data_IF_533611801633
#
_entry.id   IF_533611801633
#
_cell.length_a   1.000
_cell.length_b   1.000
_cell.length_c   1.000
_cell.angle_alpha   90.00
_cell.angle_beta   90.00
_cell.angle_gamma   90.00
#
_symmetry.space_group_name_H-M   'P 1'
#
loop_
_entity.id
_entity.type
_entity.pdbx_description
1 polymer ?
#
# COMPACT_ATOMS: atom_id res chain seq x y z
N UNK A 1 9.04 22.89 18.99
CA UNK A 1 10.58 22.81 18.18
C UNK A 1 10.76 22.54 17.10
N UNK A 2 11.31 23.61 16.21
CA UNK A 2 11.46 22.64 15.08
C UNK A 2 12.91 21.83 14.98
N UNK A 3 12.12 20.74 14.15
CA UNK A 3 13.55 19.66 13.74
C UNK A 3 14.30 20.42 12.74
N UNK A 4 15.38 20.97 12.34
CA UNK A 4 16.35 21.18 11.38
C UNK A 4 15.78 20.07 9.96
N UNK A 5 15.56 20.67 8.93
CA UNK A 5 14.76 20.31 7.35
C UNK A 5 15.75 18.86 7.42
N UNK A 6 17.22 18.83 7.68
CA UNK A 6 17.97 17.81 7.50
C UNK A 6 17.41 16.27 8.20
N UNK A 7 16.83 16.42 9.57
CA UNK A 7 16.24 15.41 10.12
C UNK A 7 15.75 14.76 9.49
N UNK A 8 14.22 15.85 8.83
CA UNK A 8 13.08 14.90 8.02
C UNK A 8 13.56 14.10 6.70
N UNK A 9 14.44 14.76 6.03
CA UNK A 9 14.64 13.56 4.85
C UNK A 9 15.08 12.27 5.25
N UNK A 10 16.13 12.26 6.36
CA UNK A 10 17.30 11.41 7.26
C UNK A 10 15.96 10.10 7.63
N UNK A 11 14.83 10.88 8.11
CA UNK A 11 14.10 9.66 9.31
C UNK A 11 13.14 9.85 7.83
N UNK A 12 12.35 10.10 6.83
CA UNK A 12 11.60 9.62 5.92
C UNK A 12 12.25 8.61 5.20
N UNK A 13 13.78 8.78 4.60
CA UNK A 13 14.66 7.12 4.21
C UNK A 13 14.53 6.40 5.41
N UNK A 14 14.82 6.42 6.78
CA UNK A 14 14.71 5.35 7.61
C UNK A 14 13.44 4.47 8.14
N UNK A 15 12.40 5.31 7.77
CA UNK A 15 11.16 4.70 8.15
C UNK A 15 10.82 4.04 6.90
N UNK A 16 11.16 4.24 5.69
CA UNK A 16 11.23 3.61 4.41
C UNK A 16 11.90 2.71 4.25
N UNK A 17 12.95 2.23 5.02
CA UNK A 17 13.87 1.15 4.60
C UNK A 17 13.31 0.23 5.70
N UNK A 18 13.17 0.66 7.05
CA UNK A 18 12.49 0.00 8.08
C UNK A 18 11.36 -0.57 7.72
N UNK A 19 10.01 0.03 6.95
CA UNK A 19 8.70 -0.68 6.38
C UNK A 19 9.29 -2.06 5.07
N UNK A 20 9.83 -1.71 4.53
CA UNK A 20 11.24 -2.64 3.48
C UNK A 20 11.40 -3.95 4.12
N UNK A 21 12.56 -3.82 5.43
CA UNK A 21 12.67 -4.68 6.23
C UNK A 21 11.63 -5.71 6.57
N UNK A 22 11.33 -4.93 7.19
CA UNK A 22 9.88 -5.87 8.06
C UNK A 22 9.11 -6.38 7.75
N UNK A 23 8.42 -6.00 6.22
CA UNK A 23 7.54 -6.79 5.66
C UNK A 23 8.81 -7.77 5.08
N UNK A 24 9.81 -7.52 4.22
CA UNK A 24 10.39 -8.45 3.96
C UNK A 24 10.55 -9.90 4.81
N UNK A 25 10.95 -9.62 5.69
CA UNK A 25 10.90 -11.08 7.12
C UNK A 25 9.46 -11.45 7.34
N UNK A 26 8.70 -10.56 7.66
CA UNK A 26 7.46 -11.28 7.36
C UNK A 26 6.72 -11.86 6.19
N UNK A 27 7.13 -11.25 5.02
CA UNK A 27 6.94 -12.36 4.13
C UNK A 27 7.84 -13.16 3.47
N UNK A 28 8.73 -13.53 4.19
CA UNK A 28 10.01 -14.30 4.14
C UNK A 28 9.95 -15.43 2.84
N UNK A 29 8.71 -16.31 2.92
CA UNK A 29 8.82 -16.83 1.23
C UNK A 29 8.32 -16.44 0.35
N UNK A 30 8.21 -14.63 0.26
CA UNK A 30 8.46 -14.66 -1.40
C UNK A 30 9.74 -14.73 -1.85
N UNK A 31 9.40 -14.30 -3.68
CA UNK A 31 10.69 -15.21 -4.32
C UNK A 31 11.02 -13.90 -5.18
N UNK A 32 10.33 -12.67 -4.89
CA UNK A 32 11.18 -11.35 -5.68
C UNK A 32 12.42 -11.23 -5.24
N UNK A 33 13.17 -11.09 -5.99
CA UNK A 33 14.40 -10.87 -6.25
C UNK A 33 14.89 -9.37 -5.70
N UNK A 34 15.73 -8.66 -5.08
CA UNK A 34 15.92 -7.19 -5.02
C UNK A 34 15.90 -6.72 -5.92
N UNK A 35 16.58 -7.14 -7.70
CA UNK A 35 15.72 -6.44 -8.55
C UNK A 35 14.24 -5.87 -9.43
N UNK A 36 13.82 -6.81 -8.35
CA UNK A 36 12.39 -6.86 -9.07
C UNK A 36 11.53 -5.88 -7.99
N UNK A 37 12.41 -5.62 -6.28
CA UNK A 37 12.19 -5.00 -5.80
C UNK A 37 12.65 -3.14 -6.37
N UNK A 38 13.46 -3.32 -6.91
CA UNK A 38 14.17 -1.69 -7.34
C UNK A 38 13.40 -1.32 -8.42
N UNK A 39 13.19 -2.24 -9.75
CA UNK A 39 11.80 -2.09 -10.77
C UNK A 39 10.87 -1.64 -10.06
N UNK A 40 10.18 -2.27 -9.06
CA UNK A 40 8.85 -1.52 -8.42
C UNK A 40 8.95 -0.19 -7.90
N UNK A 41 10.40 0.15 -7.40
CA UNK A 41 10.69 1.91 -6.97
C UNK A 41 10.95 2.15 -7.99
N UNK A 42 11.53 2.51 -8.96
CA UNK A 42 11.56 3.06 -10.43
C UNK A 42 10.79 3.33 -10.74
N UNK A 43 9.75 2.25 -11.47
CA UNK A 43 8.65 2.22 -11.86
C UNK A 43 7.30 3.26 -10.71
N UNK A 44 7.80 3.73 -9.45
CA UNK A 44 7.05 4.33 -8.70
C UNK A 44 7.40 5.76 -8.96
N UNK A 45 9.02 5.77 -9.16
CA UNK A 45 9.06 7.39 -9.33
C UNK A 45 8.73 7.90 -10.64
N UNK A 46 9.01 6.96 -11.62
CA UNK A 46 9.11 7.03 -12.85
C UNK A 46 8.09 7.28 -14.10
N UNK A 47 6.70 6.38 -13.34
CA UNK A 47 5.68 6.44 -13.60
C UNK A 47 4.23 6.87 -12.97
N UNK A 48 4.58 6.05 -11.43
CA UNK A 48 3.33 6.79 -11.22
C UNK A 48 3.02 7.71 -10.38
N UNK A 49 4.15 8.93 -9.80
CA UNK A 49 4.28 10.08 -9.42
C UNK A 49 3.78 10.68 -10.41
N UNK A 50 4.77 10.71 -11.58
CA UNK A 50 4.56 11.84 -12.86
C UNK A 50 2.81 11.84 -13.14
N UNK A 51 2.51 10.77 -13.33
CA UNK A 51 0.84 10.42 -13.80
C UNK A 51 0.12 10.52 -12.61
N UNK A 52 0.12 10.38 -11.69
CA UNK A 52 -0.12 10.90 -10.03
C UNK A 52 -0.70 12.38 -10.28
N UNK A 53 1.04 13.39 -10.25
CA UNK A 53 1.04 14.66 -10.34
C UNK A 53 0.05 15.56 -12.02
N UNK A 54 0.50 14.60 -13.08
CA UNK A 54 -0.20 14.45 -14.00
C UNK A 54 -1.75 14.85 -14.15
N UNK A 55 -2.69 13.51 -13.80
CA UNK A 55 -3.78 13.35 -13.44
C UNK A 55 -4.11 14.52 -12.27
N UNK A 56 -3.87 14.82 -11.39
CA UNK A 56 -4.13 15.44 -10.18
C UNK A 56 -4.12 17.27 -11.14
N UNK A 57 -3.18 17.69 -11.29
CA UNK A 57 -2.73 18.66 -12.38
C UNK A 57 -3.84 18.84 -13.38
N UNK A 58 -4.31 17.77 -14.20
CA UNK A 58 -5.49 18.07 -15.35
C UNK A 58 -7.01 18.18 -14.66
N UNK A 59 -7.12 17.54 -13.02
CA UNK A 59 -8.62 17.00 -12.94
C UNK A 59 -8.70 18.83 -12.13
N UNK A 60 -7.44 19.04 -11.48
CA UNK A 60 -7.65 20.45 -11.07
C UNK A 60 -7.99 21.56 -11.57
N UNK A 61 -7.14 21.73 -13.13
CA UNK A 61 -7.53 22.40 -14.07
C UNK A 61 -8.71 22.82 -15.10
N UNK A 62 -9.02 21.22 -15.25
CA UNK A 62 -10.03 20.98 -16.47
C UNK A 62 -11.11 20.10 -16.03
N UNK A 63 -11.70 19.81 -14.98
CA UNK A 63 -12.90 19.57 -14.74
C UNK A 63 -13.26 19.70 -13.19
N UNK A 64 -12.55 20.12 -11.92
CA UNK A 64 -13.44 20.30 -10.86
C UNK A 64 -13.65 21.79 -10.79
N UNK A 65 -14.26 22.74 -11.10
CA UNK A 65 -14.67 23.14 -10.64
C UNK A 65 -15.13 23.94 -9.33
N UNK A 66 -14.80 23.18 -8.34
CA UNK A 66 -15.04 22.91 -7.05
C UNK A 66 -14.03 22.37 -6.22
N UNK A 67 -12.79 23.27 -5.99
CA UNK A 67 -11.42 22.99 -5.26
C UNK A 67 -11.86 21.99 -4.22
N UNK A 68 -12.94 22.27 -3.52
CA UNK A 68 -13.13 21.48 -2.18
C UNK A 68 -13.32 19.84 -2.28
N UNK A 69 -13.69 19.57 -3.66
CA UNK A 69 -14.19 18.22 -4.40
C UNK A 69 -12.60 17.53 -4.89
N UNK A 70 -11.61 18.40 -5.53
CA UNK A 70 -10.71 18.10 -5.86
C UNK A 70 -10.11 16.59 -4.98
N UNK A 71 -9.91 16.51 -4.17
CA UNK A 71 -8.89 15.97 -3.44
C UNK A 71 -9.47 13.91 -3.33
N UNK A 72 -10.68 14.18 -3.41
CA UNK A 72 -11.62 12.97 -3.39
C UNK A 72 -11.90 12.38 -4.24
N UNK A 73 -11.62 13.01 -5.83
CA UNK A 73 -11.45 12.33 -7.46
C UNK A 73 -10.15 12.22 -7.56
N UNK A 74 -9.29 12.39 -6.65
CA UNK A 74 -7.26 12.05 -6.97
C UNK A 74 -7.11 10.91 -6.44
N UNK A 75 -7.82 10.71 -5.09
CA UNK A 75 -7.24 9.83 -4.31
C UNK A 75 -8.00 7.97 -5.12
N UNK A 76 -9.00 7.98 -5.88
CA UNK A 76 -9.46 6.63 -6.60
C UNK A 76 -8.06 6.76 -7.29
N UNK A 77 -7.37 7.41 -8.63
CA UNK A 77 -6.70 7.61 -9.43
C UNK A 77 -5.26 7.33 -8.77
N UNK A 78 -4.84 8.03 -7.64
CA UNK A 78 -3.92 7.66 -6.74
C UNK A 78 -3.49 6.29 -6.44
N UNK A 79 -4.43 5.67 -5.57
CA UNK A 79 -4.69 4.06 -5.32
C UNK A 79 -4.75 3.18 -6.82
N UNK A 80 -4.96 3.81 -7.56
CA UNK A 80 -5.30 2.68 -9.37
C UNK A 80 -3.55 2.36 -9.69
N UNK A 81 -2.83 3.85 -9.59
CA UNK A 81 -1.58 4.10 -10.06
C UNK A 81 -0.24 3.43 -9.10
N UNK A 82 -1.02 3.39 -8.15
CA UNK A 82 0.18 2.36 -6.94
C UNK A 82 0.24 1.21 -7.49
N UNK A 83 -0.88 0.51 -8.23
CA UNK A 83 -0.93 -0.87 -8.59
C UNK A 83 0.34 -1.36 -9.74
N UNK A 84 0.10 -0.48 -10.74
CA UNK A 84 0.61 -0.59 -12.00
C UNK A 84 1.97 -1.18 -11.99
N UNK A 85 2.96 -1.11 -11.13
CA UNK A 85 4.26 -0.72 -10.65
C UNK A 85 4.53 -2.97 -10.71
N UNK A 86 3.18 -3.41 -9.74
CA UNK A 86 3.21 -4.50 -9.40
C UNK A 86 2.60 -5.56 -10.80
N UNK A 87 1.81 -4.62 -11.57
CA UNK A 87 0.91 -5.33 -12.42
C UNK A 87 1.98 -5.43 -13.49
N UNK A 88 3.20 -4.56 -13.73
CA UNK A 88 4.22 -5.00 -14.47
C UNK A 88 5.68 -6.08 -14.07
N UNK A 89 5.37 -6.30 -12.65
CA UNK A 89 6.38 -7.52 -12.42
C UNK A 89 5.39 -8.77 -12.75
N UNK A 90 4.27 -8.60 -12.21
CA UNK A 90 2.98 -10.02 -12.60
C UNK A 90 3.43 -10.58 -14.32
N UNK A 91 3.16 -9.33 -15.19
CA UNK A 91 3.55 -9.69 -16.38
C UNK A 91 4.95 -10.34 -17.07
N UNK A 92 5.69 -9.56 -16.03
CA UNK A 92 7.35 -10.33 -16.56
C UNK A 92 7.49 -11.56 -15.99
N UNK A 93 6.93 -11.53 -14.50
CA UNK A 93 8.10 -13.13 -13.69
C UNK A 93 6.61 -14.24 -14.07
N UNK A 94 5.76 -13.92 -15.26
CA UNK A 94 4.50 -14.99 -15.79
C UNK A 94 3.67 -15.00 -14.37
N UNK A 95 2.29 -14.80 -13.92
CA UNK A 95 1.73 -15.10 -13.11
C UNK A 95 1.26 -16.28 -11.67
N UNK A 96 1.89 -17.61 -12.22
CA UNK A 96 1.74 -18.54 -11.95
C UNK A 96 2.72 -18.64 -10.69
N UNK A 97 4.05 -18.00 -11.12
CA UNK A 97 4.97 -18.27 -10.32
C UNK A 97 5.36 -17.43 -9.11
N UNK A 98 4.28 -16.30 -9.02
CA UNK A 98 4.09 -15.31 -7.73
C UNK A 98 3.59 -15.85 -6.73
N UNK A 99 4.20 -16.18 -5.81
CA UNK A 99 3.57 -16.43 -4.24
C UNK A 99 2.10 -15.58 -3.73
N UNK A 100 1.30 -15.31 -3.22
CA UNK A 100 0.72 -14.64 -2.31
C UNK A 100 1.65 -13.67 -1.80
N UNK A 101 2.32 -14.09 -0.79
CA UNK A 101 3.82 -13.18 -0.16
C UNK A 101 4.49 -12.48 -1.04
N UNK A 102 4.47 -12.88 -2.29
CA UNK A 102 4.77 -11.76 -3.94
C UNK A 102 3.81 -10.94 -3.76
N UNK A 103 2.96 -10.82 -3.93
CA UNK A 103 1.84 -10.15 -4.05
C UNK A 103 1.49 -9.05 -3.07
N UNK A 104 1.72 -9.02 -1.54
CA UNK A 104 1.44 -8.91 -0.53
C UNK A 104 2.65 -8.04 -0.57
N UNK A 105 3.67 -8.39 -0.73
CA UNK A 105 5.04 -7.60 -0.37
C UNK A 105 5.35 -6.88 -1.77
N UNK A 106 5.15 -7.20 -2.83
CA UNK A 106 5.02 -5.81 -3.90
C UNK A 106 3.85 -4.58 -3.88
N UNK A 107 2.65 -4.67 -2.96
CA UNK A 107 1.77 -4.20 -2.75
C UNK A 107 2.30 -2.96 -1.94
N UNK A 108 3.11 -3.52 -0.60
CA UNK A 108 4.09 -2.72 0.62
C UNK A 108 5.03 -1.92 -0.32
N UNK A 109 5.87 -2.51 -1.18
CA UNK A 109 7.04 -2.08 -1.55
C UNK A 109 6.77 -0.76 -2.34
N UNK A 110 5.60 -0.55 -3.44
CA UNK A 110 4.94 0.24 -4.23
C UNK A 110 4.32 1.17 -3.44
N UNK A 111 3.28 0.90 -1.80
CA UNK A 111 2.21 2.10 -1.48
C UNK A 111 3.57 3.13 -0.49
N UNK A 112 4.89 2.18 -0.11
CA UNK A 112 6.14 2.88 0.85
C UNK A 112 6.82 3.61 -0.10
N UNK A 113 6.86 3.48 -0.89
CA UNK A 113 7.91 4.19 -2.08
C UNK A 113 7.16 5.40 -2.46
N UNK A 114 5.55 4.60 -2.75
CA UNK A 114 5.15 6.29 -3.36
C UNK A 114 4.70 6.94 -2.17
N UNK A 115 4.44 6.55 -0.65
CA UNK A 115 4.74 7.58 0.54
C UNK A 115 5.86 8.45 0.49
N UNK A 116 6.97 7.77 0.21
CA UNK A 116 8.22 8.37 0.73
C UNK A 116 8.75 9.42 -0.24
N UNK A 117 8.04 8.98 -1.54
CA UNK A 117 8.90 10.45 -2.41
C UNK A 117 7.51 10.74 -2.11
N UNK A 118 6.45 11.21 -2.17
CA UNK A 118 5.07 11.87 -1.85
C UNK A 118 5.90 12.92 -0.79
N UNK A 119 6.21 12.32 0.26
CA UNK A 119 6.49 13.20 1.22
C UNK A 119 7.88 14.11 0.97
N UNK A 120 8.76 13.66 0.39
CA UNK A 120 9.79 14.15 -0.55
C UNK A 120 9.58 15.58 -1.39
N UNK A 121 8.54 15.25 -2.04
CA UNK A 121 7.65 15.89 -2.91
C UNK A 121 6.99 17.18 -2.22
N UNK A 122 5.99 16.76 -1.20
CA UNK A 122 5.24 17.85 -1.15
C UNK A 122 5.59 17.96 0.52
N UNK A 123 6.66 18.05 0.89
CA UNK A 123 7.36 19.07 2.61
C UNK A 123 6.24 18.76 3.66
N UNK A 124 5.55 17.87 3.19
CA UNK A 124 4.16 17.83 4.43
C UNK A 124 4.96 17.15 5.38
N UNK A 125 6.37 17.21 5.32
CA UNK A 125 7.19 16.90 6.96
C UNK A 125 6.85 17.77 8.30
N UNK A 126 5.90 18.39 8.14
CA UNK A 126 5.74 19.60 9.43
C UNK A 126 4.68 18.79 10.14
N UNK A 127 4.14 17.73 9.96
CA UNK A 127 2.69 17.59 10.70
C UNK A 127 2.04 15.98 10.61
N UNK A 128 2.54 15.39 11.54
CA UNK A 128 1.93 13.88 11.80
C UNK A 128 2.78 13.06 11.15
N UNK A 129 3.96 12.52 11.99
CA UNK A 129 4.81 11.39 11.94
C UNK A 129 3.90 10.49 12.89
N UNK A 130 2.83 9.85 12.54
CA UNK A 130 2.19 8.48 12.69
C UNK A 130 2.25 7.89 12.07
N UNK A 131 2.84 6.64 12.16
CA UNK A 131 3.38 5.05 11.54
C UNK A 131 2.89 4.27 12.22
N UNK A 132 2.51 2.93 11.98
CA UNK A 132 2.03 1.69 12.62
C UNK A 132 2.31 1.78 14.30
N UNK A 133 3.26 2.41 14.57
CA UNK A 133 4.01 1.91 15.71
C UNK A 133 4.43 3.83 16.44
N UNK A 134 3.73 4.64 16.31
CA UNK A 134 3.52 5.63 16.77
C UNK A 134 5.10 6.78 16.11
N UNK A 135 4.77 8.08 16.79
CA UNK A 135 5.94 9.03 16.28
C UNK A 135 7.20 8.46 16.67
N UNK A 136 8.60 8.78 16.13
CA UNK A 136 9.54 8.40 16.58
C UNK A 136 10.15 9.53 17.84
N UNK A 137 9.38 10.63 18.10
CA UNK A 137 9.60 11.49 19.17
C UNK A 137 8.69 11.37 19.96
N UNK A 138 8.05 10.31 20.50
CA UNK A 138 7.48 9.80 21.75
C UNK A 138 7.33 8.59 21.81
N UNK A 139 7.39 7.70 23.07
CA UNK A 139 7.37 7.01 23.67
C UNK A 139 5.61 6.23 23.24
N UNK A 140 5.12 6.86 22.46
CA UNK A 140 3.32 6.81 22.15
C UNK A 140 3.20 5.94 21.07
N UNK A 141 4.03 4.46 21.15
CA UNK A 141 3.98 3.84 20.22
C UNK A 141 2.44 3.13 19.81
N UNK A 142 1.10 4.12 20.16
CA UNK A 142 0.14 3.53 19.34
C UNK A 142 -0.62 5.49 19.62
N UNK A 143 0.10 6.02 18.78
CA UNK A 143 -0.73 7.35 18.28
C UNK A 143 -1.59 7.17 17.44
N UNK A 144 -3.06 6.80 18.03
CA UNK A 144 -3.81 6.55 16.85
C UNK A 144 -4.54 8.23 16.61
N UNK A 145 -3.85 8.69 15.98
CA UNK A 145 -4.46 9.83 15.20
C UNK A 145 -5.11 9.46 13.34
N UNK A 146 -5.95 10.37 13.08
CA UNK A 146 -5.99 10.22 11.62
C UNK A 146 -4.84 9.78 10.38
N UNK A 147 -4.80 8.49 10.11
CA UNK A 147 -3.70 7.91 9.61
C UNK A 147 -4.16 6.75 8.19
N UNK A 148 -4.11 7.51 6.95
CA UNK A 148 -4.21 6.81 5.98
C UNK A 148 -3.07 6.09 5.56
N UNK A 149 -3.14 5.03 5.20
CA UNK A 149 -1.70 4.42 5.37
C UNK A 149 -1.41 4.06 3.49
N UNK A 150 -1.03 4.58 2.54
CA UNK A 150 -0.64 4.17 1.19
C UNK A 150 0.22 2.45 1.05
N UNK A 151 0.76 2.62 2.58
CA UNK A 151 1.53 1.17 2.83
C UNK A 151 0.65 0.14 2.37
N UNK A 152 -0.54 0.16 3.58
CA UNK A 152 -1.51 -1.09 3.73
C UNK A 152 -2.09 -0.98 2.86
N UNK A 153 -2.97 0.21 2.56
CA UNK A 153 -4.01 0.14 1.57
C UNK A 153 -3.56 -0.48 0.06
N UNK A 154 -2.71 -0.24 -0.19
CA UNK A 154 -2.06 -0.88 -1.22
C UNK A 154 -1.55 -2.49 -1.37
N UNK A 155 -0.65 -2.77 -0.07
CA UNK A 155 -0.93 -3.89 0.26
C UNK A 155 -2.17 -4.93 -0.05
N UNK A 156 -2.73 -4.69 0.96
CA UNK A 156 -4.13 -4.98 0.89
C UNK A 156 -5.09 -5.59 -0.38
N UNK A 157 -5.33 -4.51 -1.24
CA UNK A 157 -5.65 -4.09 -2.83
C UNK A 157 -5.03 -5.59 -3.39
N UNK A 158 -3.92 -5.37 -3.40
CA UNK A 158 -2.88 -6.42 -4.12
C UNK A 158 -2.53 -7.74 -3.63
N UNK A 159 -2.65 -7.65 -2.46
CA UNK A 159 -3.09 -9.12 -2.18
C UNK A 159 -4.61 -9.74 -2.03
N UNK A 160 -5.32 -8.96 -2.59
CA UNK A 160 -6.94 -9.49 -3.21
C UNK A 160 -6.56 -9.78 -4.22
N UNK A 161 -5.70 -8.55 -5.18
CA UNK A 161 -5.87 -8.91 -6.59
C UNK A 161 -4.82 -10.28 -6.68
N UNK A 162 -3.56 -11.12 -5.57
CA UNK A 162 -3.10 -11.98 -5.69
C UNK A 162 -4.10 -13.53 -5.32
N UNK A 163 -5.17 -12.95 -4.54
CA UNK A 163 -6.27 -14.02 -4.32
C UNK A 163 -7.13 -14.62 -5.81
N UNK A 164 -7.28 -13.40 -6.75
CA UNK A 164 -8.00 -13.97 -7.77
C UNK A 164 -6.98 -14.40 -8.91
N UNK A 165 -6.04 -14.23 -8.92
CA UNK A 165 -4.87 -14.56 -9.68
C UNK A 165 -4.45 -16.39 -9.41
N UNK A 166 -4.70 -17.07 -7.83
CA UNK A 166 -3.95 -17.78 -7.37
C UNK A 166 -5.40 -18.68 -7.46
N UNK A 167 -6.80 -18.57 -7.44
CA UNK A 167 -7.92 -19.18 -7.71
C UNK A 167 -7.82 -20.54 -8.83
N UNK A 168 -8.04 -21.33 -8.87
CA UNK A 168 -7.95 -22.43 -10.17
C UNK A 168 -9.77 -22.06 -10.61
N UNK A 169 -9.76 -22.44 -11.70
CA UNK A 169 -11.27 -22.42 -12.28
C UNK A 169 -11.55 -21.39 -13.15
N UNK A 170 -12.48 -21.10 -13.38
CA UNK A 170 -13.69 -20.27 -14.52
C UNK A 170 -13.75 -18.78 -13.44
N UNK A 171 -14.69 -17.88 -14.12
CA UNK A 171 -14.83 -16.82 -14.08
C UNK A 171 -15.71 -16.84 -12.39
N UNK A 172 -16.95 -17.61 -12.57
CA UNK A 172 -17.71 -17.83 -11.26
C UNK A 172 -16.78 -17.77 -10.04
N UNK A 173 -15.80 -19.43 -9.94
CA UNK A 173 -14.94 -19.23 -9.09
C UNK A 173 -14.11 -18.38 -8.53
N UNK A 174 -13.88 -17.69 -9.19
CA UNK A 174 -12.71 -15.91 -8.99
C UNK A 174 -14.14 -14.42 -8.55
N UNK A 175 -14.98 -14.84 -9.06
CA UNK A 175 -15.86 -13.34 -8.71
C UNK A 175 -15.82 -13.38 -7.61
N UNK A 176 -16.05 -13.68 -6.33
CA UNK A 176 -16.00 -13.45 -5.15
C UNK A 176 -15.00 -12.79 -4.79
N UNK A 177 -13.22 -13.33 -5.18
CA UNK A 177 -12.26 -12.50 -5.16
C UNK A 177 -11.99 -11.34 -6.04
N UNK A 178 -12.89 -11.35 -6.92
CA UNK A 178 -12.98 -9.81 -7.81
C UNK A 178 -13.72 -8.88 -6.99
N UNK A 179 -14.76 -9.56 -6.42
CA UNK A 179 -15.83 -8.51 -5.78
C UNK A 179 -15.11 -7.99 -4.62
N UNK A 180 -14.02 -8.99 -3.93
CA UNK A 180 -13.77 -8.49 -2.63
C UNK A 180 -11.87 -7.61 -3.10
N UNK A 181 -11.09 -7.62 -4.43
CA UNK A 181 -10.73 -7.01 -4.86
C UNK A 181 -11.64 -5.29 -4.90
N UNK A 182 -12.12 -5.38 -5.95
CA UNK A 182 -13.12 -4.37 -6.28
C UNK A 182 -13.49 -3.30 -4.84
N UNK A 183 -14.05 -4.41 -3.63
CA UNK A 183 -14.62 -3.75 -2.35
C UNK A 183 -13.26 -3.14 -1.98
N UNK A 184 -12.32 -3.28 -1.87
CA UNK A 184 -11.05 -3.15 -0.99
C UNK A 184 -10.78 -2.24 -1.66
N UNK A 185 -10.16 -1.74 -3.05
CA UNK A 185 -10.11 -0.88 -4.01
C UNK A 185 -10.96 0.50 -3.21
N UNK A 186 -12.19 0.11 -3.33
CA UNK A 186 -13.15 0.64 -3.52
C UNK A 186 -13.33 2.20 -1.96
N UNK A 187 -13.31 0.94 -1.23
CA UNK A 187 -12.76 1.22 0.10
C UNK A 187 -11.89 2.59 0.33
N UNK A 188 -10.52 1.60 0.31
CA UNK A 188 -9.04 2.08 0.21
C UNK A 188 -9.13 3.69 -0.65
N UNK A 189 -9.95 3.90 -1.83
CA UNK A 189 -10.07 4.99 -2.51
C UNK A 189 -11.01 6.14 -1.75
N UNK A 190 -11.70 5.57 -1.38
CA UNK A 190 -13.18 6.21 -0.28
C UNK A 190 -12.27 6.68 0.60
N UNK A 191 -11.61 5.73 2.13
CA UNK A 191 -10.99 6.15 2.87
C UNK A 191 -9.67 7.48 2.69
N UNK A 192 -9.16 7.34 1.56
CA UNK A 192 -8.00 7.96 1.21
C UNK A 192 -8.88 9.43 0.85
N UNK A 193 -9.65 9.34 -0.02
CA UNK A 193 -10.33 10.67 -0.79
C UNK A 193 -10.75 11.41 0.40
N UNK A 194 -11.04 10.65 1.48
CA UNK A 194 -11.54 11.80 2.72
C UNK A 194 -10.76 12.16 3.77
N UNK A 195 -9.91 10.79 3.56
CA UNK A 195 -8.33 11.92 4.38
C UNK A 195 -7.73 12.81 4.07
N UNK A 196 -7.82 12.83 2.39
CA UNK A 196 -7.25 14.14 1.73
C UNK A 196 -8.17 15.27 2.07
N UNK A 197 -9.46 15.39 1.87
CA UNK A 197 -10.69 15.82 2.26
C UNK A 197 -10.91 16.72 3.84
N UNK A 198 -10.48 15.90 4.67
CA UNK A 198 -10.41 16.47 5.71
C UNK A 198 -9.04 17.10 6.12
N UNK A 199 -7.70 16.51 5.70
CA UNK A 199 -6.37 16.60 6.10
C UNK A 199 -5.64 17.76 5.36
N UNK A 200 -5.67 17.56 4.25
CA UNK A 200 -5.14 18.50 3.32
C UNK A 200 -5.38 19.90 3.42
N UNK A 201 -4.69 20.50 3.84
CA UNK A 201 -4.63 22.09 4.38
C UNK A 201 -4.44 22.58 3.05
N UNK A 202 -3.97 22.35 2.16
CA UNK A 202 -3.02 22.50 0.21
C UNK A 202 -2.99 21.40 -0.18
N UNK A 203 -2.77 22.10 -1.68
CA UNK A 203 -2.98 20.74 -2.95
C UNK A 203 -0.59 21.50 -3.24
N UNK A 204 -0.01 20.46 -2.99
CA UNK A 204 1.09 20.77 -3.25
C UNK A 204 1.84 22.09 -2.51
N UNK A 205 1.19 22.06 -1.57
CA UNK A 205 1.32 23.14 -0.41
C UNK A 205 1.94 24.42 -1.68
N UNK A 206 0.75 24.84 -2.61
CA UNK A 206 0.51 25.73 -3.48
C UNK A 206 -0.74 26.32 -3.44
N UNK A 207 -1.72 25.17 -3.14
CA UNK A 207 -3.45 25.86 -3.31
C UNK A 207 -3.76 25.71 -1.97
N UNK A 208 -4.51 26.64 -1.08
CA UNK A 208 -4.88 26.12 0.28
C UNK A 208 -6.50 25.45 0.37
N UNK A 209 -6.88 24.32 0.74
CA UNK A 209 -8.17 24.14 0.90
C UNK A 209 -8.95 24.58 2.21
N UNK A 210 -9.96 24.74 2.10
CA UNK A 210 -11.00 25.37 3.30
C UNK A 210 -10.97 24.13 3.96
N UNK A 211 -10.82 24.13 5.75
CA UNK A 211 -11.08 22.76 6.53
C UNK A 211 -12.85 22.97 7.22
N UNK A 212 -13.15 21.47 6.02
CA UNK A 212 -14.38 21.11 6.31
C UNK A 212 -14.43 21.04 7.82
N UNK A 213 -14.93 21.12 8.93
CA UNK A 213 -15.28 20.93 10.15
C UNK A 213 -16.31 19.31 10.67
N UNK A 214 -17.23 19.05 9.36
CA UNK A 214 -17.84 18.16 9.49
C UNK A 214 -16.94 16.98 8.73
N UNK A 215 -16.25 17.34 8.06
CA UNK A 215 -15.60 16.08 7.29
C UNK A 215 -14.76 15.36 8.44
N UNK A 216 -14.12 16.05 8.94
CA UNK A 216 -12.97 16.10 10.24
C UNK A 216 -13.56 15.41 11.27
N UNK A 217 -14.93 15.12 11.63
CA UNK A 217 -15.92 14.86 12.70
C UNK A 217 -15.93 13.70 12.27
N UNK A 218 -16.59 13.83 10.96
CA UNK A 218 -16.99 12.38 10.21
C UNK A 218 -16.12 11.48 10.33
N UNK A 219 -14.85 11.75 9.67
CA UNK A 219 -13.62 10.68 9.84
C UNK A 219 -13.25 10.28 11.01
N UNK A 220 -13.53 11.29 12.44
CA UNK A 220 -13.15 10.79 13.98
C UNK A 220 -13.66 9.73 13.92
N UNK A 221 -14.91 10.02 13.48
CA UNK A 221 -16.32 9.13 14.09
C UNK A 221 -16.26 7.56 13.14
N UNK A 222 -16.62 7.63 12.03
CA UNK A 222 -16.05 6.28 11.27
C UNK A 222 -14.42 5.49 11.48
N UNK A 223 -13.58 6.00 12.28
CA UNK A 223 -12.73 5.33 12.82
C UNK A 223 -11.36 5.85 12.37
N UNK A 224 -10.53 6.30 13.41
CA UNK A 224 -8.97 6.22 13.44
C UNK A 224 -8.90 4.73 13.03
N UNK A 225 -8.52 4.53 11.64
CA UNK A 225 -8.44 3.18 11.29
C UNK A 225 -7.10 2.28 11.89
N UNK A 226 -6.83 1.80 12.85
CA UNK A 226 -6.23 0.75 13.37
C UNK A 226 -6.46 -0.66 13.17
N UNK A 227 -7.59 -0.50 12.42
CA UNK A 227 -7.85 -2.14 11.74
C UNK A 227 -7.34 -2.76 10.94
N UNK A 228 -7.35 -1.73 9.93
CA UNK A 228 -6.26 -1.97 8.19
C UNK A 228 -5.62 -2.60 8.70
N UNK A 229 -4.59 -1.86 9.64
CA UNK A 229 -2.90 -2.09 10.00
C UNK A 229 -3.34 -3.84 10.19
N UNK A 230 -3.80 -4.04 11.66
CA UNK A 230 -4.42 -5.27 11.81
C UNK A 230 -4.67 -6.54 11.40
N UNK A 231 -5.55 -5.85 10.22
CA UNK A 231 -5.89 -7.07 9.26
C UNK A 231 -4.81 -7.43 8.62
N UNK A 232 -4.24 -6.42 7.60
CA UNK A 232 -3.03 -6.86 7.12
C UNK A 232 -1.93 -7.81 8.18
N UNK A 233 -1.63 -7.14 8.85
CA UNK A 233 -0.52 -7.79 9.82
C UNK A 233 -1.11 -9.09 9.71
N UNK A 234 -2.18 -9.53 10.08
CA UNK A 234 -2.87 -10.66 10.27
C UNK A 234 -3.02 -11.40 9.21
N UNK A 235 -3.40 -11.12 8.24
CA UNK A 235 -3.55 -11.49 7.02
C UNK A 235 -2.18 -12.14 6.71
N UNK A 236 -0.86 -11.18 6.63
CA UNK A 236 0.35 -11.44 6.69
C UNK A 236 1.16 -12.63 6.94
N UNK A 237 0.58 -12.62 8.72
CA UNK A 237 1.10 -14.17 9.37
C UNK A 237 0.01 -15.18 8.74
N UNK A 238 -0.95 -15.24 8.64
CA UNK A 238 -1.64 -16.25 8.25
C UNK A 238 -0.83 -16.99 7.12
N UNK A 239 -1.17 -16.13 5.71
CA UNK A 239 -0.05 -16.24 4.69
C UNK A 239 1.05 -17.08 4.82
N UNK A 240 2.09 -16.01 5.51
CA UNK A 240 3.19 -16.50 5.75
C UNK A 240 3.11 -18.02 6.27
N UNK A 241 2.53 -18.42 7.15
CA UNK A 241 1.99 -19.56 7.61
C UNK A 241 1.28 -20.80 6.68
N UNK A 242 0.59 -20.27 6.15
CA UNK A 242 -0.15 -21.39 4.97
C UNK A 242 0.32 -21.61 3.49
N UNK A 243 1.82 -20.83 3.71
CA UNK A 243 2.35 -20.68 2.49
C UNK A 243 3.56 -22.08 2.79
N UNK A 244 3.89 -21.61 4.28
CA UNK A 244 4.69 -22.73 4.78
C UNK A 244 4.34 -24.10 4.72
N UNK A 245 3.13 -24.04 5.29
CA UNK A 245 2.97 -25.52 5.54
C UNK A 245 2.33 -26.37 3.96
N UNK A 246 2.12 -25.74 3.11
CA UNK A 246 1.80 -25.76 1.91
C UNK A 246 3.06 -26.59 1.06
N UNK A 247 4.58 -25.74 1.27
CA UNK A 247 5.32 -25.73 1.33
C UNK A 247 6.45 -27.33 1.57
N UNK A 248 6.23 -27.18 2.67
CA UNK A 248 6.38 -28.55 3.49
C UNK A 248 5.74 -29.68 3.39
N UNK A 249 4.62 -29.86 3.41
CA UNK A 249 3.60 -30.80 2.77
C UNK A 249 3.91 -31.72 1.38
N UNK A 250 4.15 -30.58 0.34
CA UNK A 250 4.90 -30.79 -0.98
C UNK A 250 5.88 -31.12 -0.97
N UNK A 251 7.04 -30.85 -0.44
CA UNK A 251 8.25 -31.41 -0.28
C UNK A 251 8.23 -32.84 0.46
N UNK A 252 7.85 -32.85 1.60
CA UNK A 252 7.16 -34.19 2.05
C UNK A 252 6.99 -35.66 0.74
N UNK A 253 6.06 -34.60 0.48
CA UNK A 253 5.26 -35.54 -0.62
C UNK A 253 6.20 -35.96 -1.96
N UNK A 254 6.95 -35.43 -2.38
CA UNK A 254 7.78 -35.28 -3.28
C UNK A 254 8.69 -36.89 -2.75
N UNK A 255 9.64 -36.49 -1.84
CA UNK A 255 10.58 -37.43 -0.60
C UNK A 255 9.57 -38.86 -0.78
N UNK A 256 8.89 -38.43 -0.22
CA UNK A 256 7.97 -40.40 -0.30
C UNK A 256 7.95 -40.92 -1.52
N UNK A 257 7.62 -39.88 -2.44
CA UNK A 257 7.40 -40.74 -4.12
C UNK A 257 8.62 -41.14 -4.15
N UNK A 258 9.68 -40.54 -4.12
CA UNK A 258 11.28 -40.69 -4.64
C UNK A 258 11.35 -41.83 -3.81
N UNK A 259 11.39 -42.05 -2.31
CA UNK A 259 11.53 -43.16 -1.91
C UNK A 259 11.05 -44.43 -2.36
N UNK A 260 9.86 -44.17 -2.56
CA UNK A 260 8.81 -45.54 -2.94
C UNK A 260 9.36 -46.14 -4.50
N UNK A 261 10.35 -45.32 -5.33
CA UNK A 261 10.90 -45.34 -6.73
C UNK A 261 11.96 -45.95 -6.62
N UNK A 262 12.77 -46.37 -5.66
CA UNK A 262 13.88 -46.56 -5.02
C UNK A 262 14.06 -48.22 -4.79
N UNK A 263 13.03 -48.45 -4.01
CA UNK A 263 12.20 -49.53 -3.67
C UNK A 263 12.24 -50.69 -4.40
#
# INVERSE_FOLDING_TARGET
MQLPIQNIYIQNLFVFLYVLVIYYFIFWTKNLKINDIFAIISLTVIVVLPYTIYVQYYLYFNVINNIEHGPIYIAPLEEFTKVIPVIYIMSKKRKRNLSLSDFAYAGIVSGASFNFFEDLLYKRGKEQLNFFCGSLNSFEFIDMKVNFSHIVATGLIVLCMGLVVKVKGGILKKLPFILLTLFAFAYFAFEHGFYNATLSESFLGIIEYPHNKIAVYIHNLLGKNSYSHIILFFASIIIAIVETVTKYKYEKQVINEVERSTD
#
